data_IF_944631752587
#
_entry.id   IF_944631752587
#
_cell.length_a   1.000
_cell.length_b   1.000
_cell.length_c   1.000
_cell.angle_alpha   90.00
_cell.angle_beta   90.00
_cell.angle_gamma   90.00
#
_symmetry.space_group_name_H-M   'P 1'
#
loop_
_entity.id
_entity.type
_entity.pdbx_description
1 polymer ?
#
# COMPACT_ATOMS: atom_id res chain seq x y z
N UNK A 1 18.29 19.06 -39.26
CA UNK A 1 16.94 18.28 -38.12
C UNK A 1 17.14 16.32 -38.67
N UNK A 2 17.76 15.90 -37.43
CA UNK A 2 17.92 14.76 -37.51
C UNK A 2 16.48 13.71 -37.01
N UNK A 3 15.83 13.54 -37.72
CA UNK A 3 14.49 13.07 -37.64
C UNK A 3 14.45 12.48 -36.13
N UNK A 4 13.09 12.97 -35.41
CA UNK A 4 12.94 12.59 -33.99
C UNK A 4 12.28 10.90 -34.25
N UNK A 5 12.74 9.95 -34.32
CA UNK A 5 12.85 8.75 -34.75
C UNK A 5 12.34 7.46 -33.44
N UNK A 6 11.40 7.30 -33.41
CA UNK A 6 11.01 6.52 -32.51
C UNK A 6 11.92 5.25 -31.85
N UNK A 7 12.55 5.03 -31.24
CA UNK A 7 13.56 4.02 -30.63
C UNK A 7 12.08 2.60 -31.02
N UNK A 8 12.14 2.24 -31.13
CA UNK A 8 11.02 0.89 -30.81
C UNK A 8 11.78 0.01 -29.52
N UNK A 9 12.77 -0.27 -30.08
CA UNK A 9 13.10 -1.19 -28.80
C UNK A 9 12.94 -0.43 -27.24
N UNK A 10 13.36 0.61 -27.31
CA UNK A 10 13.31 1.47 -25.70
C UNK A 10 11.94 1.37 -25.56
N UNK A 11 10.71 1.28 -26.45
CA UNK A 11 9.28 1.28 -26.65
C UNK A 11 8.76 0.28 -25.89
N UNK A 12 9.47 -0.70 -26.68
CA UNK A 12 8.71 -2.05 -25.57
C UNK A 12 9.17 -3.00 -24.70
N UNK A 13 10.23 -2.43 -24.24
CA UNK A 13 10.85 -2.33 -23.09
C UNK A 13 10.00 -1.41 -22.06
N UNK A 14 9.53 -0.43 -22.30
CA UNK A 14 8.94 0.62 -21.60
C UNK A 14 7.55 0.31 -21.68
N UNK A 15 6.86 -0.50 -22.25
CA UNK A 15 5.61 -1.15 -22.44
C UNK A 15 5.43 -2.47 -21.40
N UNK A 16 6.62 -3.21 -21.94
CA UNK A 16 6.99 -4.45 -20.70
C UNK A 16 6.78 -3.87 -19.24
N UNK A 17 7.86 -2.78 -19.21
CA UNK A 17 7.86 -2.59 -17.77
C UNK A 17 5.88 -2.16 -17.28
N UNK A 18 5.23 -1.23 -18.00
CA UNK A 18 3.91 -0.78 -17.43
C UNK A 18 3.35 -1.80 -17.34
N UNK A 19 3.11 -2.70 -18.28
CA UNK A 19 2.65 -4.36 -17.97
C UNK A 19 2.76 -4.98 -16.45
N UNK A 20 4.13 -5.10 -16.52
CA UNK A 20 5.00 -5.79 -15.32
C UNK A 20 4.81 -4.68 -13.62
N UNK A 21 4.49 -3.50 -13.77
CA UNK A 21 4.05 -2.34 -12.62
C UNK A 21 2.32 -2.92 -12.65
N UNK A 22 1.84 -2.85 -13.55
CA UNK A 22 0.39 -2.92 -13.17
C UNK A 22 -0.08 -4.36 -12.71
N UNK A 23 0.61 -6.13 -13.18
CA UNK A 23 0.43 -6.95 -12.66
C UNK A 23 1.03 -7.07 -11.32
N UNK A 24 2.17 -6.64 -10.89
CA UNK A 24 2.41 -6.57 -9.67
C UNK A 24 2.83 -5.36 -8.52
N UNK A 25 1.81 -4.59 -9.51
CA UNK A 25 2.03 -3.58 -8.16
C UNK A 25 0.22 -2.67 -7.96
N UNK A 26 0.59 -1.98 -9.23
CA UNK A 26 -0.81 -1.06 -9.22
C UNK A 26 -2.47 -1.77 -9.35
N UNK A 27 -1.78 -2.76 -10.08
CA UNK A 27 -3.37 -4.07 -9.90
C UNK A 27 -3.73 -4.74 -8.72
N UNK A 28 -3.02 -4.61 -7.92
CA UNK A 28 -3.30 -4.61 -5.92
C UNK A 28 -4.61 -4.08 -5.66
N UNK A 29 -4.72 -2.23 -6.00
CA UNK A 29 -5.62 -1.71 -5.82
C UNK A 29 -6.89 -1.62 -6.39
N UNK A 30 -7.07 -2.80 -6.97
CA UNK A 30 -7.88 -2.82 -7.90
C UNK A 30 -9.14 -4.48 -7.55
N UNK A 31 -7.79 -5.15 -7.39
CA UNK A 31 -7.86 -6.63 -7.38
C UNK A 31 -9.64 -7.22 -6.90
N UNK A 32 -9.97 -6.42 -4.97
CA UNK A 32 -10.82 -6.77 -4.51
C UNK A 32 -12.21 -6.22 -4.93
N UNK A 33 -12.29 -5.18 -5.84
CA UNK A 33 -13.20 -4.49 -6.41
C UNK A 33 -14.28 -5.19 -6.93
N UNK A 34 -15.64 -5.21 -6.46
CA UNK A 34 -16.70 -5.98 -6.87
C UNK A 34 -17.40 -5.41 -8.07
N UNK A 35 -17.28 -6.13 -8.79
CA UNK A 35 -17.66 -5.75 -10.50
C UNK A 35 -19.10 -5.98 -10.35
N UNK A 36 -20.34 -5.21 -10.77
CA UNK A 36 -21.42 -5.63 -10.60
C UNK A 36 -22.08 -5.64 -12.21
N UNK A 37 -21.28 -5.08 -13.35
CA UNK A 37 -21.55 -4.88 -14.99
C UNK A 37 -20.38 -4.30 -15.35
N UNK A 38 -20.77 -4.41 -16.98
CA UNK A 38 -19.88 -3.78 -17.58
C UNK A 38 -19.58 -2.11 -17.63
N UNK A 39 -20.45 -1.56 -16.66
CA UNK A 39 -20.27 -0.02 -16.41
C UNK A 39 -19.54 0.07 -15.35
N UNK A 40 -19.38 -1.17 -14.54
CA UNK A 40 -18.62 -0.79 -13.11
C UNK A 40 -16.47 -0.94 -13.68
N UNK A 41 -16.68 -2.47 -14.62
CA UNK A 41 -16.06 -2.47 -15.41
C UNK A 41 -15.13 -1.38 -16.01
N UNK A 42 -15.91 -1.00 -16.86
CA UNK A 42 -15.29 0.12 -17.73
C UNK A 42 -14.78 1.19 -16.67
N UNK A 43 -15.36 1.95 -15.95
CA UNK A 43 -15.18 2.69 -14.71
C UNK A 43 -13.73 2.66 -14.73
N UNK A 44 -13.66 2.03 -13.80
CA UNK A 44 -12.37 1.28 -12.90
C UNK A 44 -11.43 0.68 -13.99
N UNK A 45 -11.21 0.34 -15.02
CA UNK A 45 -10.55 0.57 -16.37
C UNK A 45 -9.97 1.64 -16.92
N UNK A 46 -11.08 2.74 -16.79
CA UNK A 46 -10.78 4.43 -17.27
C UNK A 46 -9.59 5.14 -16.05
N UNK A 47 -10.28 4.62 -14.47
CA UNK A 47 -9.48 4.58 -13.68
C UNK A 47 -8.55 4.43 -13.52
N UNK A 48 -7.97 2.75 -13.92
CA UNK A 48 -6.98 1.97 -13.48
C UNK A 48 -5.49 2.45 -14.93
N UNK A 49 -6.30 3.31 -16.03
CA UNK A 49 -5.73 3.15 -17.15
C UNK A 49 -5.01 5.17 -17.10
N UNK A 50 -6.11 6.14 -16.14
CA UNK A 50 -5.56 7.14 -15.67
C UNK A 50 -4.55 7.59 -14.63
N UNK A 51 -4.35 6.05 -13.76
CA UNK A 51 -3.52 6.29 -12.97
C UNK A 51 -2.00 5.27 -13.31
N UNK A 52 -2.24 4.84 -14.07
CA UNK A 52 -1.42 3.98 -14.63
C UNK A 52 -0.53 5.02 -15.86
N UNK A 53 -1.37 6.01 -16.65
CA UNK A 53 -0.78 7.17 -17.16
C UNK A 53 0.57 7.28 -16.37
N UNK A 54 0.07 8.33 -15.54
CA UNK A 54 0.86 9.21 -14.55
C UNK A 54 1.81 8.14 -13.97
N UNK A 55 1.69 7.29 -13.52
CA UNK A 55 2.88 6.03 -13.15
C UNK A 55 3.86 5.94 -14.28
N UNK A 56 3.61 5.86 -15.32
CA UNK A 56 3.78 5.49 -16.76
C UNK A 56 5.52 6.53 -17.43
N UNK A 57 4.45 8.23 -16.74
CA UNK A 57 5.79 9.42 -16.63
C UNK A 57 6.92 9.18 -16.29
N UNK A 58 6.59 8.79 -14.64
CA UNK A 58 7.69 8.34 -13.33
C UNK A 58 8.41 7.50 -14.09
N UNK A 59 8.14 6.12 -14.05
CA UNK A 59 9.20 4.79 -14.58
C UNK A 59 9.31 5.05 -15.87
N UNK A 60 9.43 5.65 -17.15
CA UNK A 60 9.97 6.28 -17.97
C UNK A 60 11.48 6.86 -17.21
N UNK A 61 10.62 8.39 -16.70
CA UNK A 61 11.98 8.94 -16.17
C UNK A 61 12.87 8.31 -15.42
N UNK A 62 13.12 7.13 -14.61
CA UNK A 62 13.58 6.67 -13.73
C UNK A 62 14.64 5.69 -14.24
N UNK A 63 13.77 4.98 -15.72
CA UNK A 63 14.55 4.60 -16.56
C UNK A 63 15.23 4.40 -17.45
N UNK A 64 15.23 5.68 -17.88
CA UNK A 64 16.78 6.46 -18.67
C UNK A 64 17.54 6.17 -18.34
N UNK A 65 17.80 6.27 -17.32
CA UNK A 65 19.63 5.83 -17.24
C UNK A 65 19.91 4.15 -16.44
N UNK A 66 20.56 3.47 -16.91
CA UNK A 66 20.80 1.84 -16.26
C UNK A 66 21.43 1.85 -15.16
N UNK A 67 21.66 3.02 -14.44
CA UNK A 67 22.48 2.98 -13.24
C UNK A 67 21.03 3.39 -12.12
N UNK A 68 20.13 4.21 -12.56
CA UNK A 68 18.80 4.66 -11.53
C UNK A 68 17.68 3.14 -12.12
N UNK A 69 17.60 2.74 -13.02
CA UNK A 69 17.23 1.99 -13.24
C UNK A 69 17.23 0.71 -12.50
N UNK A 70 18.24 0.38 -11.85
CA UNK A 70 18.71 -1.14 -11.34
C UNK A 70 19.13 -0.82 -9.99
N UNK A 71 19.80 0.71 -9.93
CA UNK A 71 20.11 1.12 -8.27
C UNK A 71 18.74 1.26 -7.49
N UNK A 72 18.06 2.29 -8.29
CA UNK A 72 16.92 2.72 -7.78
C UNK A 72 15.44 2.60 -7.83
N UNK A 73 15.08 2.29 -9.25
CA UNK A 73 13.59 2.04 -9.68
C UNK A 73 13.66 0.70 -9.55
N UNK A 74 14.40 -0.50 -9.39
CA UNK A 74 14.35 -1.42 -9.12
C UNK A 74 14.41 -2.52 -7.72
N UNK A 75 14.88 -1.71 -6.70
CA UNK A 75 14.74 -2.16 -5.82
C UNK A 75 13.69 -1.26 -5.48
N UNK A 76 13.11 -0.16 -5.50
CA UNK A 76 11.93 0.77 -5.29
C UNK A 76 10.20 -0.21 -5.53
N UNK A 77 10.53 -0.96 -6.67
CA UNK A 77 9.53 -1.52 -7.48
C UNK A 77 9.74 -2.95 -6.52
N UNK A 78 10.46 -3.37 -6.22
CA UNK A 78 10.43 -4.72 -4.92
C UNK A 78 9.90 -4.82 -4.11
N UNK A 79 10.13 -3.19 -3.34
CA UNK A 79 9.63 -2.55 -1.77
C UNK A 79 7.99 -2.67 -2.46
N UNK A 80 7.43 -2.17 -3.79
CA UNK A 80 6.37 -1.79 -3.57
C UNK A 80 5.60 -3.25 -3.93
N UNK A 81 6.28 -3.99 -3.98
CA UNK A 81 5.37 -5.10 -4.74
C UNK A 81 4.83 -6.17 -3.42
N UNK A 82 5.95 -5.68 -2.50
CA UNK A 82 5.79 -6.58 -1.00
C UNK A 82 4.48 -5.98 -0.26
N UNK A 83 4.47 -4.68 -0.36
CA UNK A 83 3.04 -3.80 -0.28
C UNK A 83 1.74 -4.38 -1.41
N UNK A 84 2.27 -4.54 -2.22
CA UNK A 84 0.95 -5.23 -3.27
C UNK A 84 1.02 -6.42 -3.31
N UNK A 85 1.77 -7.09 -2.49
CA UNK A 85 1.10 -8.99 -1.78
C UNK A 85 0.07 -8.69 -1.14
N UNK A 86 -0.04 -7.45 -0.11
CA UNK A 86 -0.90 -7.59 1.19
C UNK A 86 -2.29 -7.07 0.39
N UNK A 87 -2.27 -5.97 -0.25
CA UNK A 87 -3.04 -5.70 -1.41
C UNK A 87 -4.15 -6.64 -1.83
N UNK A 88 -3.19 -7.63 -2.93
CA UNK A 88 -3.63 -9.02 -3.52
C UNK A 88 -4.40 -9.88 -2.59
N UNK A 89 -3.95 -10.05 -0.80
CA UNK A 89 -3.89 -11.76 -0.54
C UNK A 89 -4.49 -10.96 0.59
N UNK A 90 -4.92 -9.62 0.82
CA UNK A 90 -5.97 -9.68 2.30
C UNK A 90 -6.61 -8.00 2.19
N UNK A 91 -6.57 -7.64 1.37
CA UNK A 91 -7.06 -6.41 0.29
C UNK A 91 -6.33 -5.05 2.00
N UNK A 92 -5.73 -4.87 2.56
CA UNK A 92 -4.58 -4.04 2.79
C UNK A 92 -4.51 -2.87 2.18
N UNK A 93 -5.32 -1.86 2.58
CA UNK A 93 -4.98 -0.14 2.16
C UNK A 93 -3.71 0.64 3.14
N UNK A 94 -2.62 1.07 2.13
CA UNK A 94 -1.90 1.34 2.50
C UNK A 94 -1.80 3.20 3.32
N UNK A 95 -1.49 2.98 4.86
CA UNK A 95 -2.44 4.44 5.96
C UNK A 95 -0.64 4.88 6.32
N UNK A 96 -0.65 6.48 7.14
CA UNK A 96 0.41 6.46 8.20
C UNK A 96 -0.20 5.38 8.92
N UNK A 97 -0.82 5.21 9.56
CA UNK A 97 -0.89 4.42 10.74
C UNK A 97 -0.75 2.69 10.75
N UNK A 98 -0.67 2.45 9.19
CA UNK A 98 0.10 0.61 8.92
C UNK A 98 1.54 1.57 8.83
N UNK A 99 1.86 2.29 8.58
CA UNK A 99 3.38 2.57 8.26
C UNK A 99 3.67 2.64 9.62
N UNK A 100 3.01 3.32 10.78
CA UNK A 100 3.26 3.06 12.18
C UNK A 100 3.34 1.96 12.71
N UNK A 101 2.57 1.24 12.68
CA UNK A 101 2.28 -0.47 13.06
C UNK A 101 4.01 -1.07 12.65
N UNK A 102 3.74 -0.87 10.92
CA UNK A 102 5.52 -1.46 10.46
C UNK A 102 6.69 -0.91 11.52
N UNK A 103 6.65 0.45 11.58
CA UNK A 103 7.96 0.80 12.44
C UNK A 103 8.13 0.85 13.71
N UNK A 104 7.40 0.37 14.51
CA UNK A 104 6.66 0.20 16.11
C UNK A 104 6.76 -1.75 16.09
N UNK A 105 6.28 -2.27 14.91
CA UNK A 105 6.36 -3.90 15.33
C UNK A 105 7.93 -4.46 15.37
N UNK A 106 7.77 -5.35 16.78
CA UNK A 106 8.80 -6.55 16.82
C UNK A 106 8.67 -7.59 15.56
N UNK A 107 10.05 -8.23 15.87
CA UNK A 107 10.55 -8.87 14.67
C UNK A 107 9.88 -10.41 14.98
N UNK A 108 9.89 -10.65 16.54
CA UNK A 108 9.04 -11.76 16.80
C UNK A 108 7.78 -11.79 16.25
N UNK A 109 6.92 -10.62 15.99
CA UNK A 109 5.83 -10.73 15.38
C UNK A 109 6.01 -11.02 14.14
N UNK A 110 6.83 -10.17 13.00
CA UNK A 110 6.76 -9.71 12.03
C UNK A 110 7.32 -11.04 10.77
N UNK A 111 8.20 -12.16 11.80
CA UNK A 111 7.81 -13.22 11.42
C UNK A 111 7.28 -14.03 10.95
N UNK A 112 5.70 -13.83 11.60
CA UNK A 112 4.97 -14.61 11.81
C UNK A 112 3.85 -14.60 10.42
N UNK A 113 4.16 -13.44 9.70
CA UNK A 113 3.88 -13.09 8.60
C UNK A 113 4.57 -13.14 7.42
N UNK A 114 5.45 -14.13 7.71
CA UNK A 114 6.55 -14.52 6.59
C UNK A 114 5.89 -16.29 6.28
N UNK A 115 5.05 -16.18 5.35
CA UNK A 115 4.81 -17.12 4.73
C UNK A 115 4.79 -17.72 3.20
N UNK A 116 5.08 -18.87 3.12
CA UNK A 116 5.37 -19.53 1.22
C UNK A 116 5.00 -18.47 0.40
N UNK A 117 3.47 -18.25 0.23
CA UNK A 117 2.51 -17.42 -0.83
C UNK A 117 3.58 -16.41 -1.15
N UNK A 118 4.05 -15.16 -0.01
CA UNK A 118 4.52 -14.40 0.15
C UNK A 118 5.97 -14.38 -0.27
N UNK A 119 6.75 -15.45 0.27
CA UNK A 119 7.97 -15.29 -0.21
C UNK A 119 8.08 -16.10 -1.89
N UNK A 120 7.07 -16.68 -2.35
CA UNK A 120 7.13 -17.09 -3.74
C UNK A 120 6.81 -15.64 -4.91
N UNK A 121 6.00 -14.89 -3.95
CA UNK A 121 5.75 -13.60 -5.09
C UNK A 121 6.78 -13.07 -5.23
N UNK A 122 7.15 -12.56 -3.77
CA UNK A 122 8.58 -11.71 -3.64
C UNK A 122 9.82 -12.27 -4.64
N UNK A 123 10.32 -13.39 -4.33
CA UNK A 123 10.89 -14.09 -5.08
C UNK A 123 10.71 -14.11 -6.86
N UNK A 124 9.51 -14.06 -7.62
CA UNK A 124 9.11 -14.22 -8.75
C UNK A 124 9.21 -12.89 -9.30
N UNK A 125 9.36 -11.68 -8.22
CA UNK A 125 9.33 -10.30 -8.54
C UNK A 125 10.38 -9.72 -8.57
N UNK A 126 11.42 -10.54 -7.63
CA UNK A 126 13.00 -10.49 -8.01
C UNK A 126 13.51 -10.65 -8.98
N UNK A 127 13.06 -11.71 -9.91
CA UNK A 127 13.59 -12.58 -11.30
C UNK A 127 12.88 -11.73 -12.38
N UNK A 128 12.02 -11.38 -12.10
CA UNK A 128 11.14 -10.57 -13.40
C UNK A 128 11.99 -9.14 -13.40
N UNK A 129 11.80 -8.68 -12.13
CA UNK A 129 13.16 -7.34 -12.04
C UNK A 129 14.38 -7.80 -12.57
N UNK A 130 14.89 -8.41 -11.74
CA UNK A 130 16.55 -8.82 -12.74
C UNK A 130 16.56 -8.74 -14.27
N UNK A 131 15.48 -9.93 -15.17
CA UNK A 131 15.18 -9.84 -15.90
C UNK A 131 15.16 -8.72 -16.81
N UNK A 132 14.03 -7.71 -16.10
CA UNK A 132 14.04 -6.44 -16.69
C UNK A 132 15.36 -5.83 -17.13
N UNK A 133 15.70 -5.80 -15.90
CA UNK A 133 17.32 -5.10 -15.87
C UNK A 133 18.33 -5.55 -16.46
N UNK A 134 18.51 -6.53 -16.61
CA UNK A 134 19.33 -7.67 -18.07
C UNK A 134 18.63 -6.87 -19.38
N UNK A 135 17.31 -7.09 -19.72
CA UNK A 135 17.05 -5.99 -20.84
C UNK A 135 17.50 -4.80 -21.34
N UNK A 136 16.90 -3.99 -19.86
CA UNK A 136 17.34 -2.78 -19.72
C UNK A 136 19.36 -2.50 -20.01
N UNK A 137 20.36 -3.16 -19.51
CA UNK A 137 21.64 -3.24 -19.91
C UNK A 137 21.56 -3.34 -21.86
N UNK A 138 20.58 -3.83 -22.40
CA UNK A 138 21.13 -4.47 -23.46
C UNK A 138 20.51 -3.42 -24.70
N UNK A 139 20.05 -2.18 -23.81
CA UNK A 139 19.67 -1.16 -24.84
C UNK A 139 20.48 0.04 -24.73
N UNK A 140 20.67 0.63 -25.83
CA UNK A 140 21.24 2.02 -25.90
C UNK A 140 20.62 3.02 -25.27
N UNK A 141 21.83 3.80 -24.29
CA UNK A 141 20.93 5.41 -23.63
C UNK A 141 20.49 5.51 -24.59
N UNK A 142 19.02 6.31 -24.00
CA UNK A 142 17.77 6.97 -24.37
C UNK A 142 19.08 8.58 -24.44
N UNK A 143 18.30 9.36 -25.45
CA UNK A 143 18.16 10.68 -25.32
C UNK A 143 17.27 11.24 -24.96
N UNK A 144 18.52 12.29 -23.36
CA UNK A 144 17.40 12.99 -22.98
C UNK A 144 16.13 14.03 -23.66
N UNK A 145 16.46 14.56 -24.71
CA UNK A 145 15.68 15.35 -25.30
C UNK A 145 14.98 14.61 -26.36
N UNK A 146 14.13 13.51 -26.05
CA UNK A 146 14.11 12.67 -27.24
C UNK A 146 12.31 13.30 -26.97
N UNK A 147 11.32 12.86 -27.91
CA UNK A 147 10.13 12.98 -28.17
C UNK A 147 9.57 12.33 -26.96
N UNK A 148 9.19 10.85 -26.81
CA UNK A 148 9.21 10.15 -25.67
C UNK A 148 9.54 10.68 -24.04
N UNK A 149 10.38 11.71 -23.74
CA UNK A 149 11.19 12.14 -22.62
C UNK A 149 9.95 13.17 -22.19
N UNK A 150 9.67 13.97 -23.45
CA UNK A 150 8.52 15.22 -23.75
C UNK A 150 7.11 14.50 -22.85
N UNK A 151 6.70 13.44 -23.85
CA UNK A 151 5.60 12.78 -23.54
C UNK A 151 5.45 12.01 -22.02
N UNK A 152 6.41 11.74 -21.69
CA UNK A 152 6.51 10.93 -20.14
C UNK A 152 6.35 12.52 -19.43
N UNK A 153 6.52 13.47 -19.14
CA UNK A 153 6.70 14.74 -18.74
C UNK A 153 5.46 15.58 -18.63
N UNK A 154 4.74 14.92 -19.87
CA UNK A 154 3.39 15.12 -20.14
C UNK A 154 2.37 14.17 -19.41
N UNK A 155 2.90 13.17 -19.19
CA UNK A 155 1.80 12.04 -18.20
C UNK A 155 2.20 12.14 -17.16
N UNK A 156 3.45 12.82 -16.55
CA UNK A 156 3.61 12.70 -15.16
C UNK A 156 2.83 14.07 -14.58
N UNK A 157 2.53 15.27 -15.78
CA UNK A 157 1.96 16.37 -15.30
C UNK A 157 0.66 16.09 -15.35
N UNK A 158 -0.08 15.42 -15.38
CA UNK A 158 -1.60 14.71 -15.66
C UNK A 158 -1.73 14.44 -14.05
N UNK A 159 -0.86 14.17 -13.36
CA UNK A 159 -1.23 13.63 -11.84
C UNK A 159 -2.04 14.84 -11.26
N UNK A 160 -1.53 15.65 -11.00
CA UNK A 160 -2.24 17.33 -10.15
C UNK A 160 -3.49 17.60 -10.43
N UNK A 161 -3.50 17.48 -12.21
CA UNK A 161 -5.20 17.63 -12.64
C UNK A 161 -6.24 16.51 -12.28
N UNK A 162 -5.62 15.40 -12.64
CA UNK A 162 -6.38 14.18 -12.49
C UNK A 162 -7.04 14.36 -10.81
N UNK A 163 -5.66 14.42 -9.92
CA UNK A 163 -6.22 14.42 -8.71
C UNK A 163 -6.60 15.69 -8.01
N UNK A 164 -6.92 16.82 -8.65
CA UNK A 164 -7.68 18.27 -8.27
C UNK A 164 -9.15 18.11 -8.64
N UNK A 165 -9.62 16.94 -9.19
CA UNK A 165 -10.96 16.40 -10.55
C UNK A 165 -11.26 15.48 -9.36
N UNK A 166 -10.91 15.16 -8.73
CA UNK A 166 -11.59 13.87 -7.72
C UNK A 166 -10.54 13.91 -6.81
N UNK A 167 -10.25 14.16 -5.53
CA UNK A 167 -9.24 14.13 -4.48
C UNK A 167 -9.23 12.88 -3.71
N UNK A 168 -8.30 12.37 -3.49
CA UNK A 168 -8.20 10.49 -3.03
C UNK A 168 -8.52 9.53 -3.80
N UNK A 169 -8.64 10.03 -5.27
CA UNK A 169 -8.85 9.23 -6.02
C UNK A 169 -7.61 7.84 -6.86
N UNK A 170 -6.75 8.92 -7.24
CA UNK A 170 -5.02 8.00 -7.49
C UNK A 170 -4.89 8.34 -6.31
N UNK A 171 -4.21 9.43 -5.03
CA UNK A 171 -3.64 9.19 -4.29
C UNK A 171 -3.96 8.32 -2.79
N UNK A 172 -4.85 7.53 -3.13
CA UNK A 172 -5.15 6.20 -1.64
C UNK A 172 -5.08 4.64 -3.01
N UNK A 173 -4.07 4.94 -3.92
CA UNK A 173 -3.98 3.65 -4.73
C UNK A 173 -2.34 3.83 -4.77
N UNK A 174 -1.90 2.52 -4.65
CA UNK A 174 -0.53 2.13 -5.05
C UNK A 174 -0.03 2.74 -6.37
N UNK A 175 1.22 3.02 -7.03
CA UNK A 175 2.28 3.61 -5.74
C UNK A 175 2.22 4.69 -4.80
N UNK A 176 0.99 5.53 -5.25
CA UNK A 176 1.18 7.29 -4.56
C UNK A 176 0.96 7.06 -3.12
N UNK A 177 -0.09 5.96 -2.95
CA UNK A 177 -0.53 5.74 -1.32
C UNK A 177 0.43 5.76 -0.46
N UNK A 178 1.36 5.06 -0.87
CA UNK A 178 2.82 4.41 0.07
C UNK A 178 3.91 5.90 0.41
N UNK A 179 3.73 6.72 -0.63
CA UNK A 179 4.40 8.33 -0.82
C UNK A 179 3.58 9.32 0.60
N UNK A 180 2.49 9.32 -0.10
CA UNK A 180 1.99 10.01 0.98
C UNK A 180 1.58 9.99 2.12
N UNK A 181 1.26 8.05 2.31
CA UNK A 181 1.51 7.87 3.86
C UNK A 181 2.70 8.23 4.32
N UNK A 182 3.93 7.95 4.07
CA UNK A 182 5.28 8.51 4.42
C UNK A 182 5.35 9.91 4.59
N UNK A 183 4.10 10.79 3.79
CA UNK A 183 4.94 12.12 4.07
C UNK A 183 4.01 12.43 5.07
N UNK A 184 2.51 12.36 5.24
CA UNK A 184 1.85 12.29 6.37
C UNK A 184 1.97 11.33 7.82
N UNK A 185 2.75 10.54 7.68
CA UNK A 185 3.39 10.05 8.94
C UNK A 185 4.21 10.87 9.71
N UNK A 186 5.47 11.42 8.69
CA UNK A 186 6.53 12.57 9.46
C UNK A 186 5.76 13.44 9.47
N UNK A 187 4.71 13.87 9.36
CA UNK A 187 3.70 15.42 10.06
C UNK A 187 3.24 15.14 10.88
N UNK A 188 2.56 13.88 11.68
CA UNK A 188 1.75 13.58 12.55
C UNK A 188 2.38 14.25 13.88
N UNK A 189 1.51 15.16 14.46
CA UNK A 189 1.95 15.59 16.05
C UNK A 189 2.30 14.59 17.18
N UNK A 190 3.28 14.62 17.56
CA UNK A 190 3.56 13.89 18.92
C UNK A 190 2.66 14.25 19.68
N UNK A 191 1.86 12.91 20.42
CA UNK A 191 1.02 13.32 21.13
C UNK A 191 1.51 13.13 22.67
N UNK A 192 1.86 14.66 23.14
CA UNK A 192 1.88 15.08 24.56
C UNK A 192 1.16 15.28 25.58
N UNK A 193 0.86 13.51 26.19
CA UNK A 193 0.38 13.17 27.42
C UNK A 193 1.05 14.19 28.78
N UNK A 194 -0.08 15.17 28.97
CA UNK A 194 0.76 15.87 30.34
C UNK A 194 0.06 14.72 31.28
N UNK A 195 1.50 14.30 31.88
CA UNK A 195 1.63 13.33 33.04
C UNK A 195 1.26 13.69 34.31
N UNK A 196 0.88 14.86 34.42
CA UNK A 196 0.71 15.34 35.68
C UNK A 196 -1.08 16.35 35.95
N UNK A 197 -1.40 15.41 35.35
CA UNK A 197 -3.05 16.00 35.86
C UNK A 197 -2.63 16.35 37.19
N UNK A 198 -3.69 17.62 37.62
CA UNK A 198 -4.56 18.18 38.78
C UNK A 198 -5.73 17.36 39.23
N UNK A 199 -5.04 16.00 39.53
CA UNK A 199 -6.64 15.47 40.63
C UNK A 199 -6.98 15.39 41.77
N UNK A 200 -8.30 15.58 42.38
CA UNK A 200 -8.44 16.27 43.16
C UNK A 200 -8.62 14.70 43.89
N UNK A 201 -7.58 14.39 44.34
CA UNK A 201 -8.29 12.21 45.04
C UNK A 201 -9.10 12.40 46.37
N UNK A 202 -10.45 12.06 45.68
CA UNK A 202 -11.09 11.83 46.92
C UNK A 202 -11.07 10.71 47.48
N UNK A 203 -10.24 10.65 48.57
CA UNK A 203 -9.59 9.57 49.35
C UNK A 203 -11.10 8.92 50.04
N UNK A 204 -12.06 8.10 49.55
CA UNK A 204 -12.74 7.22 50.07
C UNK A 204 -12.07 5.75 50.55
N UNK A 205 -12.26 5.52 51.89
CA UNK A 205 -12.04 4.59 52.53
C UNK A 205 -12.60 3.03 52.99
N UNK A 206 -12.32 2.43 50.96
CA UNK A 206 -12.79 1.29 50.78
C UNK A 206 -11.80 0.39 49.84
N UNK A 207 -11.26 -0.53 50.22
CA UNK A 207 -10.42 -1.32 49.40
C UNK A 207 -11.06 -2.18 48.32
N UNK A 208 -10.84 -0.83 47.41
CA UNK A 208 -11.24 -1.68 45.98
C UNK A 208 -10.16 -1.89 45.15
N UNK A 209 -10.20 -3.00 45.02
CA UNK A 209 -9.78 -4.07 43.78
C UNK A 209 -9.67 -3.89 42.29
N UNK A 210 -9.21 -3.08 41.15
CA UNK A 210 -9.96 -3.58 39.93
C UNK A 210 -8.54 -3.43 38.99
N UNK A 211 -9.16 -4.92 38.30
CA UNK A 211 -8.54 -5.22 37.44
C UNK A 211 -8.70 -4.75 35.82
N UNK A 212 -8.36 -4.09 35.20
CA UNK A 212 -8.40 -3.49 33.60
C UNK A 212 -7.73 -4.54 33.10
N UNK A 213 -8.43 -5.35 31.71
CA UNK A 213 -7.94 -6.44 31.00
C UNK A 213 -8.12 -5.62 29.41
N UNK A 214 -6.67 -5.41 28.58
CA UNK A 214 -6.06 -5.08 27.90
C UNK A 214 -6.65 -6.23 26.56
N UNK A 215 -7.31 -6.24 25.99
CA UNK A 215 -7.44 -7.53 24.81
C UNK A 215 -6.68 -7.08 23.46
N UNK A 216 -6.64 -7.74 22.56
CA UNK A 216 -5.77 -7.98 21.36
C UNK A 216 -6.88 -8.38 20.21
N UNK A 217 -7.06 -7.59 19.29
CA UNK A 217 -7.87 -8.31 17.86
C UNK A 217 -8.69 -8.81 18.05
N UNK A 218 -9.82 -9.60 19.68
CA UNK A 218 -11.29 -10.08 19.98
C UNK A 218 -11.94 -8.70 18.82
N UNK A 219 -12.76 -9.55 18.16
CA UNK A 219 -14.19 -8.52 17.41
C UNK A 219 -15.30 -9.03 18.19
N UNK A 220 -16.07 -7.96 18.73
CA UNK A 220 -17.29 -7.83 19.41
C UNK A 220 -18.40 -9.00 18.40
N UNK A 221 -18.64 -9.16 17.17
CA UNK A 221 -19.35 -9.71 16.39
C UNK A 221 -18.95 -11.23 16.56
N UNK A 222 -18.08 -11.74 17.31
CA UNK A 222 -17.65 -13.16 17.23
C UNK A 222 -17.95 -13.47 18.70
N UNK A 223 -18.13 -12.90 19.79
CA UNK A 223 -18.58 -12.86 21.25
C UNK A 223 -19.70 -13.57 21.22
N UNK A 224 -19.99 -14.96 21.78
CA UNK A 224 -20.97 -15.19 22.06
C UNK A 224 -21.71 -14.63 23.00
N UNK A 225 -21.29 -14.22 23.78
CA UNK A 225 -21.89 -13.07 24.82
C UNK A 225 -22.75 -12.02 24.05
N UNK A 226 -22.32 -11.32 23.13
CA UNK A 226 -22.74 -11.15 21.96
C UNK A 226 -23.81 -11.23 21.29
N UNK A 227 -24.34 -12.54 21.24
CA UNK A 227 -25.11 -12.88 20.29
C UNK A 227 -24.38 -13.90 19.54
N UNK A 228 -23.21 -14.25 18.95
CA UNK A 228 -22.23 -14.87 18.07
C UNK A 228 -22.86 -16.35 18.62
N UNK A 229 -23.50 -17.22 17.31
CA UNK A 229 -24.17 -18.34 17.48
C UNK A 229 -23.01 -19.65 17.95
N UNK A 230 -22.07 -19.51 17.74
CA UNK A 230 -20.80 -20.60 18.59
C UNK A 230 -20.42 -19.79 20.08
N UNK A 231 -20.83 -20.97 20.79
CA UNK A 231 -20.19 -21.04 22.06
C UNK A 231 -18.93 -20.43 22.37
N UNK A 232 -18.25 -19.03 22.03
CA UNK A 232 -16.96 -18.68 22.31
C UNK A 232 -16.27 -18.29 23.46
N UNK A 233 -17.29 -17.94 24.42
CA UNK A 233 -17.28 -17.03 25.74
C UNK A 233 -17.74 -18.22 26.97
N UNK A 234 -17.88 -18.97 27.00
CA UNK A 234 -19.08 -19.92 27.64
C UNK A 234 -18.19 -19.75 29.04
N UNK A 235 -17.41 -19.41 29.75
CA UNK A 235 -16.91 -19.17 31.18
C UNK A 235 -17.50 -17.85 31.72
N UNK A 236 -17.52 -17.02 30.54
CA UNK A 236 -18.06 -15.47 30.83
C UNK A 236 -19.43 -15.67 30.97
N UNK A 237 -20.24 -16.66 29.75
CA UNK A 237 -21.20 -16.33 30.33
C UNK A 237 -21.97 -17.24 31.19
N UNK A 238 -21.35 -17.69 31.91
CA UNK A 238 -21.59 -18.66 33.25
C UNK A 238 -21.16 -18.16 34.75
N UNK A 239 -20.51 -16.92 34.28
CA UNK A 239 -20.49 -15.93 35.73
C UNK A 239 -21.08 -15.34 35.62
N UNK A 240 -21.71 -15.06 37.40
CA UNK A 240 -23.05 -13.97 37.56
C UNK A 240 -22.30 -12.73 37.54
N UNK A 241 -23.10 -12.24 37.18
CA UNK A 241 -22.87 -10.14 37.58
C UNK A 241 -21.92 -9.80 36.21
N UNK A 242 -21.74 -10.60 35.04
CA UNK A 242 -21.18 -9.79 34.13
C UNK A 242 -21.81 -9.40 33.45
N UNK A 243 -21.40 -8.41 32.54
CA UNK A 243 -22.24 -6.65 32.21
C UNK A 243 -21.00 -6.80 30.40
N UNK A 244 -22.19 -7.32 29.89
CA UNK A 244 -21.48 -7.08 28.06
C UNK A 244 -21.92 -6.03 27.46
N UNK A 245 -21.03 -5.13 26.82
CA UNK A 245 -21.41 -4.72 26.07
C UNK A 245 -21.11 -4.49 24.51
N UNK A 246 -22.62 -4.70 23.86
CA UNK A 246 -22.49 -5.42 22.30
C UNK A 246 -22.20 -4.09 21.54
N UNK A 247 -21.93 -2.91 21.67
CA UNK A 247 -22.27 -1.70 20.97
C UNK A 247 -21.47 -0.59 21.14
#
# INVERSE_FOLDING_TARGET
MEKMRLDKSNLLFFIGLNILVVGLITGASYYHIPLQGGKDTLVYLVHLISLQVTVAGVLYVLSLSRLIFNWVLSPLLFIYSGFAFWGYSQDISITPHLLQAILETKADIAVDLINLPFLLYLGSTALVLFGMARWRARLKSVKIFSLNTFMAFICMGLYPTLEALRPGSLQNRLPYNLVYALAEYTQQPSLKLNLNPELELIKYQDSLLVVLVVGESVRADHLSINGYDRKTTPKLSATPGHLSFPN
#
